data_IF_003597475815
#
_entry.id   IF_003597475815
#
_cell.length_a   1.000
_cell.length_b   1.000
_cell.length_c   1.000
_cell.angle_alpha   90.00
_cell.angle_beta   90.00
_cell.angle_gamma   90.00
#
_symmetry.space_group_name_H-M   'P 1'
#
loop_
_entity.id
_entity.type
_entity.pdbx_description
1 polymer ?
#
# COMPACT_ATOMS: atom_id res chain seq x y z
N UNK A 1 4.57 -2.83 -15.80
CA UNK A 1 3.35 -2.92 -15.76
C UNK A 1 3.29 -1.88 -14.29
N UNK A 2 3.25 -3.05 -13.23
CA UNK A 2 3.45 -2.02 -11.92
C UNK A 2 4.70 -1.13 -11.32
N UNK A 3 5.82 -1.33 -11.85
CA UNK A 3 7.30 -0.24 -11.53
C UNK A 3 6.68 0.99 -12.27
N UNK A 4 5.76 1.22 -13.42
CA UNK A 4 5.84 2.45 -13.65
C UNK A 4 4.65 2.97 -12.98
N UNK A 5 3.63 2.37 -12.20
CA UNK A 5 2.76 3.03 -11.10
C UNK A 5 3.70 3.44 -9.64
N UNK A 6 4.77 2.68 -9.75
CA UNK A 6 5.21 3.05 -8.47
C UNK A 6 6.47 4.02 -8.95
N UNK A 7 6.90 4.76 -10.01
CA UNK A 7 7.54 5.50 -9.96
C UNK A 7 6.56 7.13 -9.43
N UNK A 8 5.31 7.21 -9.66
CA UNK A 8 4.90 8.32 -9.56
C UNK A 8 4.54 8.35 -8.06
N UNK A 9 4.78 7.60 -7.37
CA UNK A 9 5.08 7.58 -5.47
C UNK A 9 6.23 8.82 -5.58
N UNK A 10 5.39 10.19 -4.95
CA UNK A 10 6.33 10.98 -4.79
C UNK A 10 7.50 11.07 -4.11
N UNK A 11 8.66 11.10 -4.76
CA UNK A 11 10.03 10.90 -3.57
C UNK A 11 10.51 12.07 -2.65
N UNK A 12 10.21 11.76 -1.52
CA UNK A 12 10.16 12.40 -0.30
C UNK A 12 11.82 13.00 0.35
N UNK A 13 12.35 12.53 -0.36
CA UNK A 13 14.11 12.47 -0.01
C UNK A 13 14.51 13.22 -1.13
N UNK A 14 15.80 14.23 -0.49
CA UNK A 14 16.13 15.11 -1.42
C UNK A 14 17.09 14.06 -2.23
N UNK A 15 18.11 14.93 -3.59
CA UNK A 15 18.00 14.24 -4.78
C UNK A 15 19.61 13.73 -4.36
N UNK A 16 20.24 14.46 -3.48
CA UNK A 16 21.43 13.98 -2.86
C UNK A 16 21.81 12.44 -2.27
N UNK A 17 20.23 12.30 -1.57
CA UNK A 17 20.13 11.12 -0.88
C UNK A 17 19.50 9.65 -1.73
N UNK A 18 19.07 10.41 -3.04
CA UNK A 18 18.60 9.29 -4.16
C UNK A 18 19.29 7.67 -4.66
N UNK A 19 20.34 7.98 -3.78
CA UNK A 19 21.49 6.87 -4.23
C UNK A 19 20.58 5.40 -4.68
N UNK A 20 19.69 4.74 -3.77
CA UNK A 20 18.63 4.15 -4.10
C UNK A 20 16.98 4.79 -4.77
N UNK A 21 16.79 4.32 -5.89
CA UNK A 21 15.59 4.92 -6.86
C UNK A 21 14.53 4.29 -5.56
N UNK A 22 13.30 5.36 -5.69
CA UNK A 22 12.20 4.92 -4.39
C UNK A 22 11.27 3.87 -5.11
N UNK A 23 10.88 3.68 -6.45
CA UNK A 23 10.53 2.74 -7.04
C UNK A 23 10.68 1.37 -7.43
N UNK A 24 11.92 1.33 -7.57
CA UNK A 24 13.24 -0.28 -7.44
C UNK A 24 12.90 -0.60 -5.78
N UNK A 25 13.13 0.16 -4.97
CA UNK A 25 13.05 -0.37 -2.88
C UNK A 25 11.63 -0.66 -2.76
N UNK A 26 10.44 0.28 -3.19
CA UNK A 26 9.27 -0.49 -3.11
C UNK A 26 8.74 -1.49 -3.71
N UNK A 27 9.07 -1.65 -5.15
CA UNK A 27 8.84 -3.08 -5.52
C UNK A 27 9.40 -3.90 -5.11
N UNK A 28 10.65 -3.87 -4.62
CA UNK A 28 11.14 -5.00 -4.12
C UNK A 28 11.28 -5.19 -2.55
N UNK A 29 10.70 -4.45 -2.20
CA UNK A 29 9.92 -5.13 -0.58
C UNK A 29 8.82 -5.85 -1.13
N UNK A 30 7.64 -4.98 -2.00
CA UNK A 30 7.05 -6.09 -1.76
C UNK A 30 7.01 -6.99 -2.34
N UNK A 31 7.96 -7.58 -3.07
CA UNK A 31 8.83 -8.77 -3.43
C UNK A 31 8.97 -9.46 -2.28
N UNK A 32 9.57 -9.48 -1.53
CA UNK A 32 10.45 -9.44 -0.42
C UNK A 32 9.28 -10.35 0.62
N UNK A 33 8.26 -9.26 1.21
CA UNK A 33 6.86 -9.22 1.48
C UNK A 33 6.29 -10.84 0.86
N UNK A 34 5.94 -10.52 -0.23
CA UNK A 34 5.47 -11.91 -0.70
C UNK A 34 6.17 -13.19 -0.85
N UNK A 35 7.71 -12.86 -0.09
CA UNK A 35 8.31 -14.23 0.06
C UNK A 35 8.58 -14.06 1.79
N UNK A 36 7.21 -13.53 2.71
CA UNK A 36 7.41 -13.92 3.83
C UNK A 36 8.28 -12.77 4.99
N UNK A 37 8.88 -11.65 4.15
CA UNK A 37 9.66 -11.03 4.79
C UNK A 37 8.81 -10.28 5.63
N UNK A 38 9.27 -10.27 7.31
CA UNK A 38 8.13 -9.26 7.98
C UNK A 38 8.59 -8.26 8.64
N UNK A 39 10.28 -7.67 8.62
CA UNK A 39 10.39 -6.25 9.21
C UNK A 39 11.70 -6.02 7.79
N UNK A 40 12.42 -4.95 8.04
CA UNK A 40 13.34 -4.18 7.03
C UNK A 40 14.43 -5.00 7.58
N UNK A 41 15.00 -5.64 8.12
CA UNK A 41 16.02 -6.89 7.80
C UNK A 41 15.78 -7.63 7.41
N UNK A 42 14.64 -8.32 7.23
CA UNK A 42 14.37 -9.41 5.92
C UNK A 42 14.55 -9.13 4.53
N UNK A 43 13.60 -7.65 4.11
CA UNK A 43 13.97 -6.66 2.68
C UNK A 43 15.14 -6.65 2.44
N UNK A 44 16.30 -6.34 3.44
CA UNK A 44 17.47 -5.83 2.84
C UNK A 44 18.53 -6.98 2.71
N UNK A 45 17.86 -8.04 3.41
CA UNK A 45 18.64 -9.36 3.48
C UNK A 45 18.10 -10.31 2.09
N UNK A 46 16.95 -9.85 1.42
CA UNK A 46 15.84 -10.66 0.09
C UNK A 46 16.67 -9.58 -0.81
N UNK A 47 17.26 -8.23 -0.70
CA UNK A 47 17.61 -7.66 -1.52
C UNK A 47 19.04 -8.21 -1.93
N UNK A 48 19.94 -8.25 -1.02
CA UNK A 48 21.08 -8.68 -1.39
C UNK A 48 21.37 -10.00 -1.71
N UNK A 49 20.49 -10.89 -1.31
CA UNK A 49 20.52 -12.26 -1.59
C UNK A 49 20.26 -12.12 -3.07
N UNK A 50 19.17 -11.53 -3.91
CA UNK A 50 18.94 -11.92 -4.78
C UNK A 50 19.58 -10.59 -5.75
N UNK A 51 20.25 -9.91 -5.68
CA UNK A 51 20.34 -8.19 -5.91
C UNK A 51 21.10 -8.45 -7.40
N UNK A 52 21.90 -9.26 -7.72
CA UNK A 52 22.11 -9.48 -9.52
C UNK A 52 21.24 -9.89 -10.05
N UNK A 53 20.12 -10.89 -9.54
CA UNK A 53 18.86 -11.12 -10.14
C UNK A 53 17.90 -10.36 -10.54
N UNK A 54 17.74 -9.42 -8.99
CA UNK A 54 17.00 -8.27 -9.00
C UNK A 54 17.53 -7.01 -10.57
N UNK A 55 18.97 -7.02 -10.50
CA UNK A 55 19.49 -5.76 -11.02
C UNK A 55 19.37 -6.18 -12.60
N UNK A 56 19.69 -7.57 -12.84
CA UNK A 56 19.21 -7.44 -14.49
C UNK A 56 18.02 -7.32 -15.19
N UNK A 57 16.75 -8.16 -14.24
CA UNK A 57 15.52 -8.08 -14.27
C UNK A 57 15.08 -6.63 -14.52
N UNK A 58 15.34 -5.76 -13.60
CA UNK A 58 14.82 -4.53 -13.53
C UNK A 58 15.54 -3.64 -14.40
N UNK A 59 16.99 -3.52 -14.55
CA UNK A 59 17.39 -2.46 -14.78
C UNK A 59 18.23 -1.53 -13.91
N UNK A 60 18.31 -1.99 -12.64
CA UNK A 60 18.85 -0.90 -12.13
C UNK A 60 20.45 -0.49 -11.81
N UNK A 61 20.99 0.96 -12.09
CA UNK A 61 21.95 1.41 -11.79
C UNK A 61 22.74 0.69 -10.39
N UNK A 62 22.57 0.12 -9.37
CA UNK A 62 22.38 0.37 -8.06
C UNK A 62 24.52 0.05 -7.94
N UNK A 63 25.04 0.28 -7.53
CA UNK A 63 26.37 -0.15 -7.28
C UNK A 63 26.76 -1.56 -6.05
N UNK A 64 25.82 -1.88 -5.20
CA UNK A 64 25.38 -2.08 -4.20
C UNK A 64 24.28 -2.49 -3.57
N UNK A 65 23.70 -3.25 -2.96
CA UNK A 65 22.57 -3.43 -2.83
C UNK A 65 22.05 -2.38 -1.13
N UNK A 66 20.97 -2.10 -0.79
CA UNK A 66 20.98 -0.97 0.25
C UNK A 66 20.97 -1.98 1.96
N UNK A 67 21.50 -1.74 3.00
CA UNK A 67 21.37 -2.05 3.86
C UNK A 67 20.41 -2.01 4.97
N UNK A 68 20.44 -2.29 6.08
CA UNK A 68 19.09 -2.68 6.63
C UNK A 68 18.43 -0.60 6.84
N UNK A 69 19.53 -0.19 7.25
CA UNK A 69 19.15 1.51 7.37
C UNK A 69 18.64 2.22 6.70
N UNK A 70 19.25 2.10 5.54
CA UNK A 70 18.72 2.45 3.74
C UNK A 70 17.40 2.37 3.95
N UNK A 71 17.13 0.82 3.78
CA UNK A 71 15.85 0.23 2.83
C UNK A 71 14.81 0.72 4.52
N UNK A 72 15.06 0.97 6.11
CA UNK A 72 14.23 1.25 6.67
C UNK A 72 14.39 3.28 6.65
N UNK A 73 14.83 3.54 6.22
CA UNK A 73 14.82 5.24 5.92
C UNK A 73 13.77 5.48 4.95
N UNK A 74 14.24 4.59 4.13
CA UNK A 74 13.30 5.36 2.47
C UNK A 74 12.15 4.75 3.04
N UNK A 75 11.76 3.82 3.59
CA UNK A 75 10.45 3.30 3.84
C UNK A 75 9.49 3.97 4.80
N UNK A 76 10.26 4.83 5.68
CA UNK A 76 9.72 5.18 6.91
C UNK A 76 9.41 6.45 6.71
N UNK A 77 10.13 7.37 5.51
CA UNK A 77 9.11 8.58 4.59
C UNK A 77 8.35 8.54 4.03
N UNK A 78 7.99 7.48 3.22
CA UNK A 78 7.08 7.07 2.11
C UNK A 78 5.62 7.72 2.45
N UNK A 79 5.50 8.68 1.77
CA UNK A 79 4.23 9.48 1.88
C UNK A 79 3.10 8.62 1.82
N UNK A 80 2.33 8.41 2.76
CA UNK A 80 1.00 7.56 2.62
C UNK A 80 -0.11 7.79 1.41
N UNK A 81 -0.55 8.90 1.12
CA UNK A 81 -1.35 9.47 0.30
C UNK A 81 -0.94 9.14 -1.07
N UNK A 82 0.43 9.62 -1.42
CA UNK A 82 1.18 9.19 -2.51
C UNK A 82 0.98 7.67 -2.86
N UNK A 83 1.43 6.95 -2.13
CA UNK A 83 1.52 5.39 -2.45
C UNK A 83 -0.16 4.51 -2.41
N UNK A 84 -0.83 5.06 -1.42
CA UNK A 84 -2.62 4.63 -1.65
C UNK A 84 -3.18 5.46 -3.42
N UNK A 85 -2.96 6.75 -3.40
CA UNK A 85 -3.17 7.12 -4.69
C UNK A 85 -2.57 6.44 -5.88
N UNK A 86 -1.65 5.96 -5.51
CA UNK A 86 -0.97 4.99 -6.99
C UNK A 86 -1.38 3.77 -6.53
N UNK A 87 -1.55 3.42 -5.10
CA UNK A 87 -2.31 1.62 -5.02
C UNK A 87 -3.66 1.37 -6.49
N UNK A 88 -4.40 2.98 -5.91
CA UNK A 88 -5.80 3.08 -6.26
C UNK A 88 -5.40 3.10 -8.05
N UNK A 89 -4.84 3.58 -8.43
CA UNK A 89 -4.57 4.02 -9.84
C UNK A 89 -4.51 2.53 -10.81
N UNK A 90 -3.24 1.86 -9.74
CA UNK A 90 -3.10 0.98 -10.38
C UNK A 90 -3.98 -0.54 -10.14
N UNK A 91 -4.77 -0.57 -8.98
CA UNK A 91 -6.31 -1.42 -8.90
C UNK A 91 -7.09 -0.98 -10.01
N UNK A 92 -7.35 0.27 -10.28
CA UNK A 92 -8.27 0.53 -11.28
C UNK A 92 -7.67 0.41 -12.33
N UNK A 93 -6.41 0.31 -13.07
CA UNK A 93 -6.37 -0.36 -14.45
C UNK A 93 -6.28 -1.84 -14.44
N UNK A 94 -5.79 -2.12 -13.54
CA UNK A 94 -6.59 -4.03 -13.11
C UNK A 94 -7.86 -4.05 -13.70
N UNK A 95 -8.65 -3.80 -13.00
CA UNK A 95 -9.88 -3.97 -13.17
C UNK A 95 -10.97 -3.92 -14.26
N UNK A 96 -10.97 -4.51 -14.94
CA UNK A 96 -11.55 -4.60 -16.23
C UNK A 96 -13.35 -4.65 -16.44
N UNK A 97 -14.11 -3.90 -16.15
CA UNK A 97 -15.34 -3.95 -16.07
C UNK A 97 -16.11 -2.88 -16.00
N UNK A 98 -17.59 -2.63 -16.50
CA UNK A 98 -18.25 -1.55 -16.15
C UNK A 98 -18.30 -0.90 -15.17
N UNK A 99 -17.58 0.42 -14.84
CA UNK A 99 -17.68 1.31 -14.09
C UNK A 99 -18.74 1.05 -13.18
N UNK A 100 -19.86 0.68 -12.94
CA UNK A 100 -21.11 1.08 -13.09
C UNK A 100 -21.77 -0.19 -12.56
N UNK A 101 -22.80 -0.79 -11.43
CA UNK A 101 -23.00 -1.91 -11.44
C UNK A 101 -22.31 -2.85 -10.71
N UNK A 102 -21.13 -2.73 -9.99
CA UNK A 102 -20.36 -3.42 -9.49
C UNK A 102 -20.59 -4.13 -8.38
N UNK A 103 -20.76 -5.64 -7.17
CA UNK A 103 -20.63 -5.37 -6.03
C UNK A 103 -19.71 -5.15 -5.43
N UNK A 104 -19.59 -3.89 -4.90
CA UNK A 104 -18.44 -3.32 -3.97
C UNK A 104 -18.40 -3.79 -2.22
N UNK A 105 -17.23 -4.05 -1.79
CA UNK A 105 -17.58 -4.98 -0.15
C UNK A 105 -16.80 -4.14 0.78
N UNK A 106 -16.96 -3.49 1.73
CA UNK A 106 -16.24 -2.72 2.49
C UNK A 106 -16.01 -3.83 3.60
N UNK A 107 -14.37 -3.86 4.64
CA UNK A 107 -14.33 -4.56 5.45
C UNK A 107 -13.53 -3.98 6.28
N UNK A 108 -14.01 -4.18 7.40
CA UNK A 108 -13.00 -3.38 8.58
C UNK A 108 -11.53 -4.05 8.67
N UNK A 109 -10.32 -3.48 8.34
CA UNK A 109 -9.17 -4.23 9.00
C UNK A 109 -8.50 -3.91 10.03
N UNK A 110 -7.65 -4.13 10.77
CA UNK A 110 -7.12 -4.12 11.77
C UNK A 110 -5.71 -4.20 11.61
N UNK A 111 -5.06 -3.32 11.46
CA UNK A 111 -3.29 -3.61 11.11
C UNK A 111 -2.32 -3.96 11.74
N UNK A 112 -1.92 -5.27 11.73
CA UNK A 112 -1.21 -6.32 12.55
C UNK A 112 0.03 -6.15 13.07
N UNK A 113 0.49 -5.60 14.17
CA UNK A 113 1.41 -5.26 14.84
C UNK A 113 1.61 -3.46 14.47
N UNK A 114 0.51 -2.85 14.18
CA UNK A 114 0.11 -1.18 14.75
C UNK A 114 -0.31 -0.91 16.04
N UNK A 115 -0.46 -1.81 16.91
CA UNK A 115 -0.54 -1.29 18.25
C UNK A 115 0.71 -1.27 19.26
N UNK A 116 1.06 0.35 19.74
CA UNK A 116 1.49 0.54 20.28
C UNK A 116 1.58 1.01 21.84
N UNK A 117 1.70 -0.24 22.90
CA UNK A 117 1.18 -0.30 24.14
C UNK A 117 2.30 1.37 24.73
N UNK A 118 3.20 1.10 24.33
CA UNK A 118 4.32 2.57 25.10
C UNK A 118 3.90 3.81 24.88
N UNK A 119 2.65 4.11 23.42
CA UNK A 119 1.86 5.15 23.59
C UNK A 119 0.54 5.59 23.75
N UNK A 120 -0.11 4.42 24.22
CA UNK A 120 -1.55 4.04 24.37
C UNK A 120 -1.78 4.50 22.63
N UNK A 121 -1.19 4.04 21.70
CA UNK A 121 -2.32 4.50 20.22
C UNK A 121 -2.47 3.09 19.88
N UNK A 122 -3.96 3.29 19.93
CA UNK A 122 -4.94 1.82 19.36
C UNK A 122 -4.62 1.44 17.83
N UNK A 123 -4.72 0.20 17.74
CA UNK A 123 -4.49 -0.26 16.17
C UNK A 123 -5.05 0.45 15.85
N UNK A 124 -4.17 0.86 14.12
CA UNK A 124 -4.81 1.66 12.99
C UNK A 124 -5.59 0.89 12.18
N UNK A 125 -6.95 1.18 12.60
CA UNK A 125 -8.11 0.47 11.54
C UNK A 125 -8.04 0.92 10.19
N UNK A 126 -8.81 0.16 8.83
CA UNK A 126 -8.63 0.95 7.91
C UNK A 126 -10.28 0.22 7.17
N UNK A 127 -10.61 0.56 6.40
CA UNK A 127 -11.43 -0.14 5.01
C UNK A 127 -11.11 -0.74 3.98
N UNK A 128 -11.04 -1.73 4.08
CA UNK A 128 -10.29 -2.45 2.60
C UNK A 128 -11.87 -2.16 1.73
N UNK A 129 -11.44 -1.68 0.57
CA UNK A 129 -12.52 -1.09 -0.71
C UNK A 129 -12.14 -2.42 -1.51
N UNK A 130 -12.99 -3.71 -1.95
CA UNK A 130 -12.67 -5.28 -2.39
C UNK A 130 -13.99 -5.06 -3.46
N UNK A 131 -13.57 -5.20 -4.58
CA UNK A 131 -14.49 -5.22 -5.87
C UNK A 131 -14.74 -7.11 -6.11
N UNK A 132 -15.81 -7.78 -5.52
CA UNK A 132 -16.65 -8.91 -5.60
C UNK A 132 -16.26 -9.56 -6.80
N UNK A 133 -16.64 -8.76 -8.00
CA UNK A 133 -16.20 -9.12 -9.79
C UNK A 133 -14.84 -9.21 -10.04
N UNK A 134 -14.42 -8.35 -9.77
CA UNK A 134 -12.77 -7.89 -10.10
C UNK A 134 -11.65 -9.34 -9.67
N UNK A 135 -12.25 -9.52 -8.00
CA UNK A 135 -11.85 -10.12 -7.73
C UNK A 135 -10.43 -9.35 -6.83
N UNK A 136 -10.28 -8.28 -6.92
CA UNK A 136 -9.46 -7.32 -6.34
C UNK A 136 -9.53 -6.32 -6.00
N UNK A 137 -8.93 -5.73 -4.54
CA UNK A 137 -8.95 -4.27 -3.80
C UNK A 137 -8.59 -3.44 -4.37
N UNK A 138 -9.43 -2.33 -4.41
CA UNK A 138 -9.87 -1.18 -5.02
C UNK A 138 -8.98 -0.14 -4.24
N UNK A 139 -8.59 0.05 -2.87
CA UNK A 139 -8.13 1.06 -2.08
C UNK A 139 -8.26 0.48 -0.44
N UNK A 140 -8.13 1.81 0.11
CA UNK A 140 -7.95 1.44 1.68
C UNK A 140 -8.40 2.88 2.23
N UNK A 141 -9.24 2.87 3.12
CA UNK A 141 -10.02 3.94 3.77
C UNK A 141 -9.20 4.63 5.43
N UNK A 142 -8.29 5.09 6.12
CA UNK A 142 -7.94 5.01 7.58
C UNK A 142 -9.40 5.60 7.81
N UNK A 143 -9.50 4.53 9.02
CA UNK A 143 -10.68 4.82 9.98
C UNK A 143 -9.98 6.13 11.11
N UNK A 144 -11.07 7.10 11.18
CA UNK A 144 -10.44 8.16 12.60
C UNK A 144 -11.28 7.28 13.36
N UNK A 145 -10.97 7.81 15.29
CA UNK A 145 -11.08 7.17 15.69
C UNK A 145 -12.56 6.81 16.32
N UNK A 146 -13.06 5.43 16.99
CA UNK A 146 -14.01 4.86 17.46
C UNK A 146 -15.93 5.86 17.45
N UNK A 147 -15.56 6.75 17.84
CA UNK A 147 -16.93 7.82 18.34
C UNK A 147 -17.91 8.22 16.93
N UNK A 148 -17.21 8.55 16.21
CA UNK A 148 -18.05 8.51 15.07
C UNK A 148 -17.68 7.76 13.32
N UNK A 149 -17.28 6.57 13.53
CA UNK A 149 -16.97 5.14 12.73
C UNK A 149 -18.10 5.20 11.51
N UNK A 150 -19.35 4.89 12.07
CA UNK A 150 -20.59 5.19 10.67
C UNK A 150 -20.49 6.56 10.27
N UNK A 151 -20.58 7.60 10.80
CA UNK A 151 -20.46 8.95 10.31
C UNK A 151 -19.45 8.97 9.18
N UNK A 152 -18.05 8.99 9.78
CA UNK A 152 -17.07 8.95 8.79
C UNK A 152 -17.47 7.69 7.76
N UNK A 153 -18.12 6.70 8.20
CA UNK A 153 -18.63 5.84 6.22
C UNK A 153 -19.31 5.97 5.50
N UNK A 154 -20.59 6.77 6.35
CA UNK A 154 -21.50 7.00 4.97
C UNK A 154 -20.60 8.66 4.90
N UNK A 155 -19.99 9.27 4.82
CA UNK A 155 -19.44 10.75 4.24
C UNK A 155 -18.83 9.96 3.35
N UNK A 156 -17.77 8.40 3.83
CA UNK A 156 -16.71 8.20 3.04
C UNK A 156 -17.47 7.78 1.46
N UNK A 157 -18.84 6.77 2.10
CA UNK A 157 -19.48 6.52 0.67
C UNK A 157 -20.48 7.34 0.03
N UNK A 158 -20.58 8.03 0.73
CA UNK A 158 -21.41 9.69 -0.45
C UNK A 158 -20.09 10.22 -1.52
N UNK A 159 -18.73 9.84 -0.95
CA UNK A 159 -17.50 10.81 -1.55
C UNK A 159 -16.92 9.85 -2.68
N UNK A 160 -18.03 8.08 -2.81
CA UNK A 160 -16.97 7.56 -3.63
C UNK A 160 -18.05 6.70 -4.99
N UNK A 161 -17.61 7.26 -6.33
CA UNK A 161 -18.37 7.14 -7.45
C UNK A 161 -19.10 5.69 -7.23
N UNK A 162 -20.11 5.52 -6.55
CA UNK A 162 -20.95 4.15 -6.48
C UNK A 162 -22.19 3.89 -6.99
N UNK A 163 -22.33 5.15 -7.91
CA UNK A 163 -23.26 5.03 -8.81
C UNK A 163 -23.83 3.48 -9.39
N UNK A 164 -25.23 3.05 -8.62
CA UNK A 164 -25.72 2.01 -9.70
C UNK A 164 -24.98 0.61 -9.42
N UNK A 165 -23.94 0.48 -7.87
CA UNK A 165 -23.43 -0.74 -7.71
C UNK A 165 -24.28 -0.84 -6.32
N UNK A 166 -24.08 -2.54 -6.36
CA UNK A 166 -23.92 -2.92 -4.89
C UNK A 166 -23.29 -2.79 -4.19
N UNK A 167 -23.48 -2.63 -2.80
CA UNK A 167 -22.76 -2.03 -1.67
C UNK A 167 -22.69 -2.74 -0.44
N UNK A 168 -22.28 -3.17 -0.09
CA UNK A 168 -22.10 -4.45 0.86
C UNK A 168 -20.76 -4.26 2.16
N UNK A 169 -21.01 -4.49 3.37
CA UNK A 169 -20.16 -3.65 4.69
C UNK A 169 -20.34 -4.60 6.04
N UNK A 170 -19.12 -5.31 6.22
CA UNK A 170 -19.27 -5.90 6.94
C UNK A 170 -19.51 -5.52 8.53
N UNK A 171 -20.08 -5.81 9.45
CA UNK A 171 -20.27 -5.07 10.78
C UNK A 171 -19.08 -4.78 11.11
N UNK A 172 -19.24 -3.49 11.76
CA UNK A 172 -18.72 -2.56 12.19
C UNK A 172 -18.60 -2.79 13.80
N UNK A 173 -17.57 -3.00 15.03
CA UNK A 173 -18.00 -3.30 16.29
C UNK A 173 -17.10 -2.79 17.16
#
# INVERSE_FOLDING_TARGET
MLMEFLKEVPDHRDAEARQYDLASVLLYTILAILLNAKNYKDVSRFISTHFEKLKEAFGIKWRQPPDYTSVRNILIGVINEGLEKTFRTYSSFLSQGPQTGKHICFDGKSLRGSFQNVKNKKAVQLFEIFSAFDQIVLGHVPLEEKDHEIKAFQDLLASLPLQGSIVTVDALH
#
